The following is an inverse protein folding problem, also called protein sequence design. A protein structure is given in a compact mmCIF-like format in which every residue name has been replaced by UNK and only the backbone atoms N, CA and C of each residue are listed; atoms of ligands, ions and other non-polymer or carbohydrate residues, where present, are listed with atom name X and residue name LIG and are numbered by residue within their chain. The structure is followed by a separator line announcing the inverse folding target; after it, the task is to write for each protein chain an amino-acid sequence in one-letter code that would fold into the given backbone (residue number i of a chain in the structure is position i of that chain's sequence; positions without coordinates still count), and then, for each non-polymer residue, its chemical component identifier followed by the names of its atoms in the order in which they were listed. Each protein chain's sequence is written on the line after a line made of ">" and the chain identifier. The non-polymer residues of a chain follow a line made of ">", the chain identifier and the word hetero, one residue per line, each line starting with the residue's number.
data_IF_062056042036
#
_entry.id   IF_062056042036
#
_cell.length_a   1.000
_cell.length_b   1.000
_cell.length_c   1.000
_cell.angle_alpha   90.00
_cell.angle_beta   90.00
_cell.angle_gamma   90.00
#
_symmetry.space_group_name_H-M   'P 1'
#
loop_
_entity.id
_entity.type
_entity.pdbx_description
1 polymer ?
#
# COMPACT_ATOMS: atom_id res chain seq x y z
N UNK A 1 26.05 48.40 -6.07
CA UNK A 1 26.25 48.09 -7.68
C UNK A 1 24.75 47.38 -8.02
N UNK A 2 24.30 47.10 -6.48
CA UNK A 2 23.00 46.67 -6.56
C UNK A 2 22.59 45.52 -8.15
N UNK A 3 23.47 44.81 -8.79
CA UNK A 3 22.85 44.41 -10.37
C UNK A 3 22.05 43.43 -9.92
N UNK A 4 22.42 42.84 -9.08
CA UNK A 4 21.43 41.42 -8.62
C UNK A 4 21.41 39.98 -9.57
N UNK A 5 22.80 39.96 -10.00
CA UNK A 5 23.18 39.28 -11.05
C UNK A 5 23.60 38.20 -10.57
N UNK A 6 23.15 36.77 -10.78
CA UNK A 6 23.77 35.94 -10.03
C UNK A 6 25.25 35.49 -10.78
N UNK A 7 26.31 35.20 -9.59
CA UNK A 7 27.33 35.12 -10.11
C UNK A 7 28.05 33.49 -9.77
N UNK A 8 28.27 32.58 -10.22
CA UNK A 8 29.00 31.19 -9.98
C UNK A 8 30.17 31.04 -10.56
N UNK A 9 31.09 30.82 -10.16
CA UNK A 9 32.49 30.21 -11.17
C UNK A 9 32.78 29.25 -11.05
N UNK A 10 33.46 28.22 -11.44
CA UNK A 10 34.38 26.96 -11.51
C UNK A 10 35.82 27.33 -11.42
N UNK A 11 36.54 27.01 -10.55
CA UNK A 11 38.33 26.60 -10.90
C UNK A 11 38.30 24.78 -10.99
N UNK A 12 39.02 24.49 -12.11
CA UNK A 12 39.70 22.72 -11.45
C UNK A 12 40.71 23.35 -11.63
N UNK A 13 41.81 24.37 -11.48
CA UNK A 13 43.18 24.42 -10.97
C UNK A 13 43.87 24.94 -9.69
N UNK A 14 43.67 24.38 -9.08
CA UNK A 14 43.14 25.20 -7.32
C UNK A 14 43.26 26.53 -7.34
N UNK A 15 42.53 27.03 -8.21
CA UNK A 15 41.61 28.53 -7.72
C UNK A 15 42.93 29.67 -8.62
N UNK A 16 43.73 29.32 -10.19
CA UNK A 16 44.61 29.76 -10.67
C UNK A 16 43.86 30.55 -12.05
N UNK A 17 42.65 29.66 -12.60
CA UNK A 17 41.88 30.17 -13.34
C UNK A 17 40.28 29.83 -12.99
N UNK A 18 39.33 30.86 -13.21
CA UNK A 18 38.14 30.86 -13.36
C UNK A 18 37.01 30.58 -14.31
N UNK A 19 36.18 29.76 -14.77
CA UNK A 19 35.82 29.77 -15.76
C UNK A 19 34.13 30.16 -15.04
N UNK A 20 33.18 31.11 -15.50
CA UNK A 20 31.77 30.89 -15.54
C UNK A 20 30.83 29.78 -15.57
N UNK A 21 30.16 29.37 -14.51
CA UNK A 21 28.97 28.06 -14.38
C UNK A 21 27.77 28.75 -14.38
N UNK A 22 27.39 29.80 -15.06
CA UNK A 22 26.05 30.41 -14.69
C UNK A 22 24.91 30.27 -15.53
N UNK A 23 25.32 29.59 -16.81
CA UNK A 23 25.01 28.81 -17.60
C UNK A 23 23.61 29.40 -18.01
N UNK A 24 22.72 29.01 -18.15
CA UNK A 24 21.34 29.87 -18.47
C UNK A 24 20.46 30.14 -17.05
N UNK A 25 20.86 30.28 -15.58
CA UNK A 25 20.07 30.88 -14.77
C UNK A 25 19.92 31.98 -14.73
N UNK A 26 18.51 32.57 -14.22
CA UNK A 26 18.07 33.75 -14.92
C UNK A 26 18.42 35.09 -14.58
N UNK A 27 18.87 35.72 -15.58
CA UNK A 27 19.21 36.93 -15.05
C UNK A 27 19.03 38.10 -13.90
N UNK A 28 18.65 37.86 -13.32
CA UNK A 28 18.38 38.07 -11.94
C UNK A 28 18.06 37.53 -11.14
N UNK A 29 19.02 37.17 -9.34
CA UNK A 29 18.23 36.45 -8.74
C UNK A 29 20.18 36.13 -8.44
N UNK A 30 20.47 36.93 -7.24
CA UNK A 30 21.52 36.78 -7.03
C UNK A 30 22.27 34.60 -6.37
N UNK A 31 23.20 34.28 -6.46
CA UNK A 31 23.39 32.99 -6.09
C UNK A 31 24.19 33.16 -4.61
N UNK A 32 23.31 32.45 -3.57
CA UNK A 32 23.30 32.44 -1.88
C UNK A 32 24.35 31.02 -1.42
N UNK A 33 23.69 29.75 -2.34
CA UNK A 33 24.05 28.48 -1.33
C UNK A 33 23.94 27.54 -3.33
N UNK A 34 25.59 26.57 -3.00
CA UNK A 34 26.30 25.96 -3.88
C UNK A 34 26.45 24.83 -3.23
N UNK A 35 25.94 23.47 -3.66
CA UNK A 35 26.64 22.33 -3.39
C UNK A 35 26.30 21.51 -4.22
N UNK A 36 27.62 20.37 -4.65
CA UNK A 36 27.93 19.99 -5.70
C UNK A 36 27.66 17.88 -4.89
N UNK A 37 27.15 17.24 -5.50
CA UNK A 37 26.98 15.83 -5.58
C UNK A 37 28.10 15.28 -5.22
N UNK A 38 28.15 14.43 -4.03
CA UNK A 38 29.49 13.74 -3.89
C UNK A 38 29.65 12.48 -4.72
N UNK A 39 29.01 12.10 -5.44
CA UNK A 39 29.05 11.19 -6.61
C UNK A 39 29.57 11.80 -7.99
N UNK A 40 28.94 12.00 -8.49
CA UNK A 40 28.35 13.08 -10.04
C UNK A 40 29.09 14.74 -9.89
N UNK A 41 30.32 14.72 -10.25
CA UNK A 41 30.72 16.08 -10.09
C UNK A 41 30.20 16.87 -11.31
N UNK A 42 29.79 16.80 -11.80
CA UNK A 42 27.97 17.40 -12.66
C UNK A 42 27.33 17.65 -12.46
N UNK A 43 26.69 16.93 -11.58
CA UNK A 43 25.48 17.23 -10.63
C UNK A 43 25.80 18.36 -9.61
N UNK A 44 25.38 19.29 -9.95
CA UNK A 44 25.36 20.65 -9.20
C UNK A 44 24.11 21.23 -8.71
N UNK A 45 23.85 21.61 -7.11
CA UNK A 45 23.15 22.32 -6.89
C UNK A 45 23.25 23.63 -6.61
N UNK A 46 22.24 24.87 -6.59
CA UNK A 46 22.44 26.26 -6.45
C UNK A 46 21.01 26.83 -5.79
N UNK A 47 21.38 27.68 -4.56
CA UNK A 47 20.35 28.19 -4.03
C UNK A 47 20.46 29.80 -4.36
N UNK A 48 19.19 30.24 -5.06
CA UNK A 48 19.45 31.75 -5.35
C UNK A 48 18.26 32.63 -4.65
N UNK A 49 18.25 33.90 -4.97
CA UNK A 49 16.96 34.62 -4.50
C UNK A 49 15.78 34.82 -4.66
N UNK A 50 14.96 33.16 -5.21
CA UNK A 50 14.41 33.20 -6.18
C UNK A 50 13.48 31.68 -6.26
N UNK A 51 14.54 30.77 -6.16
CA UNK A 51 14.55 29.15 -6.02
C UNK A 51 16.02 28.54 -5.78
N UNK A 52 15.60 27.43 -5.72
CA UNK A 52 16.57 26.25 -5.55
C UNK A 52 16.61 25.40 -7.39
N UNK A 53 17.63 25.35 -7.57
CA UNK A 53 18.14 24.94 -9.13
C UNK A 53 19.04 23.56 -9.57
N UNK A 54 18.85 22.97 -9.91
CA UNK A 54 19.81 21.94 -10.00
C UNK A 54 20.53 21.74 -12.04
N UNK A 55 21.68 21.10 -11.61
CA UNK A 55 22.26 21.13 -13.17
C UNK A 55 22.93 19.73 -13.27
N UNK A 56 22.86 19.23 -14.43
CA UNK A 56 23.54 18.25 -14.44
C UNK A 56 24.58 17.86 -15.48
N UNK A 57 24.86 18.78 -15.52
CA UNK A 57 26.23 18.83 -17.14
C UNK A 57 27.30 19.98 -16.73
N UNK A 58 27.29 20.34 -15.32
CA UNK A 58 28.33 20.86 -14.68
C UNK A 58 28.36 22.97 -14.55
N UNK A 59 27.03 22.73 -14.88
CA UNK A 59 26.39 23.86 -14.92
C UNK A 59 26.17 24.68 -16.16
N UNK A 60 26.11 24.29 -17.42
CA UNK A 60 25.78 24.73 -18.56
C UNK A 60 24.16 24.64 -18.52
N UNK A 61 23.81 23.92 -17.83
CA UNK A 61 21.96 24.04 -18.30
C UNK A 61 21.73 23.43 -16.57
N UNK A 62 20.70 24.96 -16.22
CA UNK A 62 20.08 24.82 -14.95
C UNK A 62 18.70 24.62 -14.59
N UNK A 63 17.34 24.18 -14.87
CA UNK A 63 16.42 23.58 -13.98
C UNK A 63 16.01 23.92 -12.77
N UNK A 64 15.11 24.71 -12.17
CA UNK A 64 14.15 24.84 -11.53
C UNK A 64 13.97 23.67 -10.45
N UNK A 65 14.15 23.45 -9.43
CA UNK A 65 13.74 22.27 -8.44
C UNK A 65 12.22 22.43 -8.18
N UNK A 66 10.86 21.93 -7.93
CA UNK A 66 9.73 21.97 -8.09
C UNK A 66 9.77 21.73 -6.51
N UNK A 67 8.25 22.37 -5.69
CA UNK A 67 8.13 21.79 -4.98
C UNK A 67 8.37 22.97 -3.43
N UNK A 68 8.87 24.03 -3.95
CA UNK A 68 9.46 24.93 -3.29
C UNK A 68 8.32 26.54 -3.76
N UNK A 69 7.78 27.54 -3.01
CA UNK A 69 7.06 28.42 -3.53
C UNK A 69 8.53 29.25 -3.72
N UNK A 70 7.97 30.84 -4.71
CA UNK A 70 9.14 31.46 -4.93
C UNK A 70 9.91 32.09 -3.94
N UNK A 71 11.47 31.83 -3.23
CA UNK A 71 11.88 32.19 -2.28
C UNK A 71 12.87 32.17 -2.33
N UNK A 72 13.75 32.57 -1.46
CA UNK A 72 15.24 33.18 -1.57
C UNK A 72 16.04 31.86 -0.81
N UNK A 73 16.70 30.92 -1.21
CA UNK A 73 17.43 29.63 -0.61
C UNK A 73 18.63 30.39 -0.32
N UNK A 74 19.30 30.27 1.18
CA UNK A 74 20.14 30.79 1.91
C UNK A 74 21.28 29.58 2.01
N UNK A 75 21.15 28.12 2.37
CA UNK A 75 21.76 27.26 2.46
C UNK A 75 21.33 25.79 1.66
N UNK A 76 22.56 25.08 1.69
CA UNK A 76 22.20 23.63 0.91
C UNK A 76 23.27 22.73 1.20
N UNK A 77 22.58 21.81 1.56
CA UNK A 77 23.62 20.72 2.26
C UNK A 77 23.29 19.38 1.47
N UNK A 78 24.20 18.70 1.09
CA UNK A 78 24.27 17.37 1.01
C UNK A 78 24.58 16.13 1.87
N UNK A 79 23.10 15.55 2.50
CA UNK A 79 23.06 14.66 2.98
C UNK A 79 23.62 13.35 2.48
N UNK A 80 25.22 12.58 2.53
CA UNK A 80 25.46 11.69 1.10
C UNK A 80 25.09 10.22 2.11
N UNK A 81 24.79 9.86 3.26
CA UNK A 81 24.32 8.81 3.20
C UNK A 81 22.91 8.04 2.77
N UNK A 82 21.85 9.01 2.89
CA UNK A 82 21.12 8.90 2.31
C UNK A 82 20.68 9.68 1.10
N UNK A 83 21.43 10.78 0.21
CA UNK A 83 21.67 10.82 -1.05
C UNK A 83 20.58 12.26 -1.14
N UNK A 84 20.21 13.00 0.38
CA UNK A 84 19.16 13.85 0.50
C UNK A 84 19.95 14.96 0.16
N UNK A 85 19.13 16.30 -0.31
CA UNK A 85 19.16 17.79 -0.39
C UNK A 85 18.68 18.46 0.47
N UNK A 86 19.29 18.93 1.64
CA UNK A 86 18.55 19.79 2.63
C UNK A 86 18.60 20.82 2.21
N UNK A 87 17.49 22.08 1.81
CA UNK A 87 17.45 23.49 1.64
C UNK A 87 16.96 24.49 2.40
N UNK A 88 17.52 24.83 2.81
CA UNK A 88 17.63 26.06 4.13
C UNK A 88 16.96 27.14 3.65
N UNK A 89 15.25 27.74 3.66
CA UNK A 89 15.29 28.88 2.75
C UNK A 89 15.10 30.12 4.07
N UNK A 90 14.72 31.65 3.57
CA UNK A 90 14.68 32.26 4.11
C UNK A 90 13.36 32.94 4.69
N UNK A 91 13.17 32.16 5.88
CA UNK A 91 12.00 32.48 6.16
C UNK A 91 10.49 31.28 6.16
N UNK A 92 10.85 30.14 5.55
CA UNK A 92 10.10 29.21 5.17
C UNK A 92 10.55 27.85 5.90
N UNK A 93 11.40 27.81 6.90
CA UNK A 93 12.12 26.91 7.56
C UNK A 93 13.16 26.43 6.33
N UNK A 94 13.30 25.18 6.43
CA UNK A 94 14.29 23.85 5.59
C UNK A 94 13.34 23.19 4.40
N UNK A 95 13.72 22.26 2.84
CA UNK A 95 12.91 21.16 2.56
C UNK A 95 14.00 20.06 2.32
N UNK A 96 13.34 19.10 2.37
CA UNK A 96 14.89 17.91 1.87
C UNK A 96 13.48 17.23 0.56
N UNK A 97 14.80 17.30 -0.35
CA UNK A 97 14.81 16.66 -1.49
C UNK A 97 14.97 14.95 -0.89
N UNK A 98 14.18 14.58 -0.82
CA UNK A 98 14.27 12.85 -0.39
C UNK A 98 15.51 11.84 -1.47
N UNK A 99 16.44 11.24 -1.51
CA UNK A 99 16.74 10.72 -2.21
C UNK A 99 16.76 10.86 -3.39
N UNK A 100 17.65 12.13 -3.89
CA UNK A 100 18.11 12.35 -5.20
C UNK A 100 18.64 11.50 -6.50
N UNK A 101 19.18 10.13 -5.74
CA UNK A 101 19.37 9.04 -7.11
C UNK A 101 18.85 9.20 -8.22
N UNK A 102 17.46 9.11 -8.74
CA UNK A 102 16.84 9.33 -9.90
C UNK A 102 17.15 10.62 -10.61
N UNK A 103 17.13 11.59 -9.85
CA UNK A 103 18.07 13.32 -10.49
C UNK A 103 19.72 12.41 -10.92
N UNK A 104 20.42 12.04 -10.40
CA UNK A 104 21.94 12.15 -10.86
C UNK A 104 21.77 10.11 -11.95
N UNK A 105 20.83 9.62 -11.84
CA UNK A 105 20.96 8.50 -13.15
C UNK A 105 19.98 8.83 -14.55
N UNK A 106 19.24 9.97 -14.36
CA UNK A 106 18.28 10.16 -15.14
C UNK A 106 19.34 10.79 -16.93
N UNK A 107 19.11 10.30 -17.69
CA UNK A 107 19.86 10.75 -18.78
C UNK A 107 18.66 11.27 -19.87
N UNK A 108 18.55 11.85 -21.25
CA UNK A 108 17.93 11.92 -22.10
C UNK A 108 17.61 10.25 -23.08
N UNK A 109 18.40 9.26 -22.83
CA UNK A 109 18.00 8.26 -23.12
C UNK A 109 17.15 7.08 -22.29
N UNK A 110 17.38 7.31 -20.78
CA UNK A 110 16.50 6.88 -19.72
C UNK A 110 15.27 6.99 -19.80
N UNK A 111 15.19 8.17 -19.86
CA UNK A 111 13.36 9.45 -20.15
C UNK A 111 12.71 8.60 -21.43
N UNK A 112 13.21 8.03 -22.03
CA UNK A 112 12.70 7.82 -23.22
C UNK A 112 11.60 6.30 -22.90
N UNK A 113 12.05 5.37 -22.21
CA UNK A 113 11.54 3.93 -21.54
C UNK A 113 10.93 4.18 -20.05
N UNK A 114 10.53 3.83 -19.82
CA UNK A 114 9.56 3.57 -17.92
C UNK A 114 10.48 2.68 -17.75
N UNK A 115 11.18 2.93 -16.71
CA UNK A 115 12.18 2.07 -15.60
C UNK A 115 12.37 2.15 -14.30
N UNK A 116 12.68 1.92 -13.27
CA UNK A 116 12.39 1.67 -12.05
C UNK A 116 13.86 1.80 -11.32
N UNK A 117 14.25 2.83 -10.69
CA UNK A 117 15.34 3.18 -9.65
C UNK A 117 15.60 2.34 -8.86
N UNK A 118 17.38 1.86 -8.25
CA UNK A 118 17.44 1.08 -7.23
C UNK A 118 16.38 1.58 -6.20
N UNK A 119 15.99 0.43 -5.35
CA UNK A 119 15.86 1.26 -3.92
C UNK A 119 17.20 1.35 -2.94
N UNK A 120 16.73 2.32 -2.44
CA UNK A 120 18.01 2.33 -1.15
C UNK A 120 17.40 1.63 -0.28
N UNK A 121 18.72 1.42 0.97
CA UNK A 121 18.21 0.64 1.58
C UNK A 121 17.45 1.21 3.11
N UNK A 122 16.57 0.21 3.85
CA UNK A 122 15.57 0.73 4.72
C UNK A 122 15.86 -0.21 5.90
N UNK A 123 15.61 0.87 6.60
CA UNK A 123 15.49 0.43 8.00
C UNK A 123 14.00 -0.22 8.77
N UNK A 124 14.04 -1.49 9.33
CA UNK A 124 12.38 -1.98 10.16
C UNK A 124 13.01 -1.30 11.22
N UNK A 125 11.55 -0.40 11.58
CA UNK A 125 11.02 0.33 12.83
C UNK A 125 10.27 0.78 13.03
N UNK A 126 9.62 1.22 14.44
CA UNK A 126 8.26 1.36 14.88
C UNK A 126 8.25 2.40 14.52
N UNK A 127 7.53 3.56 13.86
CA UNK A 127 6.77 4.81 13.56
C UNK A 127 6.08 4.95 15.08
N UNK A 128 7.08 5.86 15.95
CA UNK A 128 6.10 6.48 16.79
C UNK A 128 4.85 7.43 17.24
N UNK A 129 4.15 7.17 18.05
CA UNK A 129 3.10 7.90 18.33
C UNK A 129 3.01 8.85 19.24
N UNK A 130 3.99 9.64 18.97
CA UNK A 130 4.84 10.70 20.53
C UNK A 130 3.52 11.82 21.18
N UNK A 131 2.32 11.93 20.39
CA UNK A 131 1.18 12.83 20.94
C UNK A 131 0.06 11.90 21.21
N UNK A 132 0.31 10.65 21.72
CA UNK A 132 -1.11 9.51 21.54
C UNK A 132 -1.72 9.51 20.27
N UNK A 133 -1.16 9.55 19.44
CA UNK A 133 -2.25 9.30 18.01
C UNK A 133 -1.74 9.70 16.64
N UNK A 134 -2.47 9.62 15.62
CA UNK A 134 -1.89 10.25 14.40
C UNK A 134 -1.54 11.72 14.17
N UNK A 135 -0.80 12.10 14.10
CA UNK A 135 -0.40 13.68 13.18
C UNK A 135 -0.23 14.41 14.90
N UNK A 136 -1.47 15.91 14.65
CA UNK A 136 -1.40 16.00 15.94
C UNK A 136 -1.81 15.32 17.14
N UNK A 137 -2.40 14.66 16.85
CA UNK A 137 -3.70 14.26 17.77
C UNK A 137 -4.55 15.12 18.30
N UNK A 138 -4.56 15.25 19.55
CA UNK A 138 -5.42 16.27 20.53
C UNK A 138 -4.67 17.67 20.82
N UNK A 139 -3.80 17.61 19.99
CA UNK A 139 -2.84 19.22 20.54
C UNK A 139 -3.21 20.48 19.90
N UNK A 140 -4.50 20.50 18.64
CA UNK A 140 -5.22 21.29 18.11
C UNK A 140 -4.42 22.09 16.81
N UNK A 141 -4.79 23.10 16.14
CA UNK A 141 -4.40 23.38 15.28
C UNK A 141 -3.42 24.33 15.34
N UNK A 142 -3.30 25.04 16.13
CA UNK A 142 -2.09 26.02 16.73
C UNK A 142 -0.98 25.22 17.02
N UNK A 143 -0.76 23.31 17.13
CA UNK A 143 0.11 23.08 17.42
C UNK A 143 0.67 22.50 15.54
N UNK A 144 1.62 23.28 15.39
CA UNK A 144 2.46 22.79 14.06
C UNK A 144 3.26 21.77 14.63
N UNK A 145 3.01 20.46 12.70
CA UNK A 145 3.94 19.58 12.34
C UNK A 145 3.50 19.81 11.06
N UNK A 146 4.67 19.30 10.59
CA UNK A 146 4.83 18.28 9.30
C UNK A 146 4.87 17.08 8.99
N UNK A 147 4.55 16.66 7.61
CA UNK A 147 4.82 15.03 7.44
C UNK A 147 6.33 14.76 7.91
N UNK A 148 6.43 13.43 8.19
CA UNK A 148 7.38 12.93 8.12
C UNK A 148 7.71 12.19 6.90
N UNK A 149 8.61 11.57 6.33
CA UNK A 149 9.07 11.36 5.01
C UNK A 149 8.23 9.78 5.21
N UNK A 150 7.57 9.26 4.25
CA UNK A 150 7.07 7.77 3.84
C UNK A 150 7.96 6.72 4.82
N UNK A 151 7.00 6.33 5.43
CA UNK A 151 8.15 5.09 5.96
C UNK A 151 7.90 3.77 5.37
N UNK A 152 9.02 2.78 4.93
CA UNK A 152 9.28 1.69 5.04
C UNK A 152 10.41 2.40 2.78
N UNK A 153 10.45 1.13 2.30
CA UNK A 153 10.82 0.85 1.45
C UNK A 153 10.51 1.56 0.21
N UNK A 154 11.27 2.98 -0.30
CA UNK A 154 10.05 4.12 -1.05
C UNK A 154 10.98 3.67 -2.87
N UNK A 155 10.36 3.10 -3.68
CA UNK A 155 10.39 2.52 -4.60
C UNK A 155 9.90 4.05 -5.68
N UNK A 156 11.25 3.94 -6.40
CA UNK A 156 10.91 5.46 -7.56
C UNK A 156 11.12 4.44 -8.90
N UNK A 157 10.12 4.90 -9.85
CA UNK A 157 10.08 4.18 -11.06
C UNK A 157 9.10 5.56 -12.04
N UNK A 158 9.96 5.46 -13.01
CA UNK A 158 9.53 6.67 -14.08
C UNK A 158 8.75 5.74 -15.00
N UNK A 159 7.58 6.38 -15.59
CA UNK A 159 6.99 6.42 -16.93
C UNK A 159 6.92 7.69 -17.88
N UNK A 160 7.24 7.43 -18.81
CA UNK A 160 7.36 8.17 -19.76
C UNK A 160 6.07 9.10 -20.38
N UNK A 161 4.88 8.51 -20.14
CA UNK A 161 3.83 8.79 -20.74
C UNK A 161 2.68 8.22 -19.28
N UNK A 162 1.74 9.58 -19.06
CA UNK A 162 0.55 9.10 -17.76
C UNK A 162 -0.04 7.92 -18.33
N UNK A 163 -0.12 6.85 -17.55
CA UNK A 163 -1.73 5.93 -18.16
C UNK A 163 -2.98 6.60 -17.82
N UNK A 164 -3.42 6.46 -19.29
CA UNK A 164 -4.54 7.25 -18.94
C UNK A 164 -6.08 6.49 -19.74
N UNK A 165 -7.05 6.55 -18.85
CA UNK A 165 -8.36 5.69 -19.30
C UNK A 165 -8.96 5.82 -21.00
N UNK A 166 -9.66 5.08 -21.25
CA UNK A 166 -10.19 5.83 -22.47
C UNK A 166 -10.95 7.06 -22.74
N UNK A 167 -11.56 7.18 -21.33
CA UNK A 167 -12.55 8.66 -21.38
C UNK A 167 -10.95 9.76 -21.14
N UNK A 168 -9.99 9.64 -20.73
CA UNK A 168 -9.27 10.40 -20.06
C UNK A 168 -8.57 10.62 -21.41
N UNK A 169 -8.63 10.10 -21.88
CA UNK A 169 -7.56 10.35 -23.68
C UNK A 169 -9.07 10.57 -25.01
N UNK A 170 -9.65 10.99 -24.62
CA UNK A 170 -11.01 11.47 -25.13
C UNK A 170 -10.96 12.62 -24.72
N UNK A 171 -11.21 12.69 -23.22
CA UNK A 171 -11.47 14.28 -22.93
C UNK A 171 -10.17 15.38 -23.54
N UNK A 172 -8.96 14.25 -23.33
CA UNK A 172 -7.49 15.36 -23.97
C UNK A 172 -8.07 15.65 -25.58
N UNK A 173 -8.02 14.86 -26.10
CA UNK A 173 -8.50 14.90 -27.82
C UNK A 173 -9.78 15.87 -27.71
N UNK A 174 -10.93 16.12 -26.99
CA UNK A 174 -11.71 17.21 -27.12
C UNK A 174 -11.26 18.53 -27.17
N UNK A 175 -10.44 18.67 -25.91
CA UNK A 175 -9.67 19.73 -25.64
C UNK A 175 -8.78 20.64 -26.12
N UNK A 176 -7.96 19.69 -27.02
CA UNK A 176 -6.85 19.99 -28.16
C UNK A 176 -7.80 20.28 -29.37
N UNK A 177 -8.82 19.40 -29.54
CA UNK A 177 -9.85 19.83 -31.16
C UNK A 177 -10.48 21.42 -30.92
N UNK A 178 -11.12 21.44 -29.00
CA UNK A 178 -11.54 22.71 -28.70
C UNK A 178 -10.16 23.80 -29.25
N UNK A 179 -8.92 23.85 -28.49
CA UNK A 179 -8.09 25.07 -28.95
C UNK A 179 -7.84 25.03 -30.06
N UNK A 180 -7.64 24.08 -31.31
CA UNK A 180 -7.74 24.15 -32.31
C UNK A 180 -8.71 24.66 -33.25
N UNK A 181 -10.10 24.98 -32.69
CA UNK A 181 -11.25 25.30 -33.46
C UNK A 181 -12.02 24.33 -34.20
N UNK A 182 -11.38 23.03 -33.82
CA UNK A 182 -11.92 21.76 -34.72
C UNK A 182 -13.69 21.83 -33.95
N UNK A 183 -14.30 21.13 -34.73
CA UNK A 183 -15.37 19.97 -33.68
C UNK A 183 -15.79 19.11 -33.21
N UNK A 184 -15.98 19.32 -32.25
CA UNK A 184 -16.01 18.23 -31.16
C UNK A 184 -16.96 17.40 -31.29
N UNK A 185 -16.88 15.99 -31.60
CA UNK A 185 -17.35 14.60 -31.82
C UNK A 185 -18.18 13.98 -30.78
N UNK A 186 -19.21 13.66 -30.46
CA UNK A 186 -20.16 13.48 -29.42
C UNK A 186 -19.82 12.11 -29.79
N UNK A 187 -19.71 10.88 -28.26
CA UNK A 187 -18.81 9.30 -28.52
C UNK A 187 -20.16 8.99 -28.63
N UNK A 188 -20.05 7.63 -29.46
CA UNK A 188 -21.28 6.70 -29.94
C UNK A 188 -21.64 6.07 -28.65
N UNK A 189 -22.61 5.52 -28.26
CA UNK A 189 -23.13 4.75 -27.37
C UNK A 189 -22.06 3.60 -27.26
N UNK A 190 -21.69 3.18 -27.89
CA UNK A 190 -20.34 1.98 -27.85
C UNK A 190 -19.11 2.33 -27.43
N UNK A 191 -19.24 3.67 -27.45
CA UNK A 191 -17.46 4.34 -27.24
C UNK A 191 -18.10 4.24 -25.65
N UNK A 192 -19.06 4.82 -25.41
CA UNK A 192 -19.52 5.37 -23.87
C UNK A 192 -19.65 4.18 -22.84
N UNK A 193 -20.12 2.92 -23.45
CA UNK A 193 -19.98 1.61 -22.56
C UNK A 193 -18.77 0.60 -22.78
N UNK A 194 -17.83 0.92 -23.63
CA UNK A 194 -16.44 0.78 -23.70
C UNK A 194 -15.56 1.25 -22.53
N UNK A 195 -16.02 2.82 -22.51
CA UNK A 195 -15.34 3.56 -21.22
C UNK A 195 -15.62 3.25 -19.83
N UNK A 196 -16.94 3.12 -19.72
CA UNK A 196 -17.53 2.67 -18.49
C UNK A 196 -17.37 1.05 -18.24
N UNK A 197 -16.73 0.06 -18.81
CA UNK A 197 -17.04 -1.56 -18.63
C UNK A 197 -15.27 -1.76 -18.65
N UNK A 198 -14.29 -0.40 -19.00
CA UNK A 198 -12.98 -0.23 -19.27
C UNK A 198 -12.42 -0.40 -17.64
N UNK A 199 -11.45 -1.65 -16.85
CA UNK A 199 -10.91 -1.58 -15.53
C UNK A 199 -9.91 -0.50 -16.20
N UNK A 200 -9.72 0.64 -14.88
CA UNK A 200 -8.70 1.56 -14.77
C UNK A 200 -7.47 1.38 -15.28
N UNK A 201 -6.64 1.60 -15.73
CA UNK A 201 -4.86 1.23 -15.73
C UNK A 201 -4.17 1.52 -14.63
N UNK A 202 -3.10 0.64 -14.39
CA UNK A 202 -3.00 1.08 -12.69
C UNK A 202 -1.48 0.27 -12.85
N UNK A 203 -0.33 0.78 -12.16
CA UNK A 203 0.62 0.06 -11.92
C UNK A 203 1.18 -0.76 -10.81
N UNK A 204 0.89 -2.12 -11.36
CA UNK A 204 1.06 -2.95 -10.20
C UNK A 204 2.58 -3.04 -9.22
N UNK A 205 2.90 -3.04 -8.23
CA UNK A 205 4.06 -3.28 -7.49
C UNK A 205 4.29 -4.88 -6.70
N UNK A 206 5.11 -5.32 -7.03
CA UNK A 206 5.39 -7.02 -6.74
C UNK A 206 6.65 -6.71 -5.77
N UNK A 207 6.34 -7.29 -4.63
CA UNK A 207 7.48 -7.56 -3.76
C UNK A 207 7.66 -9.27 -3.56
N UNK A 208 9.11 -9.13 -3.48
CA UNK A 208 8.66 -10.67 -3.24
C UNK A 208 10.45 -10.97 -2.24
N UNK A 209 9.91 -11.77 -1.90
CA UNK A 209 11.39 -12.64 -0.76
C UNK A 209 12.56 -12.78 -1.21
N UNK A 210 13.19 -13.58 -0.78
CA UNK A 210 14.67 -14.14 -0.95
C UNK A 210 14.87 -15.26 -2.01
N UNK A 211 13.27 -15.92 -1.87
CA UNK A 211 13.64 -17.10 -2.88
C UNK A 211 12.54 -16.72 -4.01
N UNK A 212 12.22 -15.29 -3.87
CA UNK A 212 11.39 -15.37 -5.08
C UNK A 212 9.31 -15.15 -4.95
N UNK A 213 9.26 -15.63 -4.11
CA UNK A 213 8.13 -15.46 -3.99
C UNK A 213 7.46 -14.23 -3.45
N UNK A 214 6.57 -14.57 -4.32
CA UNK A 214 5.36 -12.92 -4.46
C UNK A 214 5.03 -12.70 -2.74
N UNK A 215 5.25 -11.92 -2.02
CA UNK A 215 4.74 -11.37 -0.39
C UNK A 215 4.01 -10.40 -0.35
N UNK A 216 3.84 -9.44 -0.85
CA UNK A 216 2.95 -8.02 -1.39
C UNK A 216 2.74 -7.90 -2.43
N UNK A 217 1.85 -7.40 -3.03
CA UNK A 217 0.94 -6.63 -4.01
C UNK A 217 0.67 -5.83 -3.86
N UNK A 218 0.85 -4.18 -4.43
CA UNK A 218 0.07 -3.07 -4.36
C UNK A 218 -0.12 -2.26 -5.26
N UNK A 219 -0.83 -1.21 -5.80
CA UNK A 219 -1.15 -0.26 -7.02
C UNK A 219 0.10 0.99 -6.58
N UNK A 220 0.56 1.63 -7.67
CA UNK A 220 1.31 2.64 -7.88
C UNK A 220 0.88 4.02 -8.48
N UNK A 221 0.81 5.11 -8.38
CA UNK A 221 0.72 5.97 -9.10
C UNK A 221 1.16 6.25 -10.37
N UNK A 222 -0.50 6.38 -11.97
CA UNK A 222 -0.21 6.29 -12.92
C UNK A 222 0.30 7.59 -13.44
N UNK A 223 1.03 8.44 -12.99
CA UNK A 223 1.53 9.75 -13.76
C UNK A 223 2.76 10.02 -15.04
N UNK A 224 2.67 11.06 -15.28
CA UNK A 224 3.56 10.78 -16.50
C UNK A 224 4.97 11.31 -15.29
N UNK A 225 6.77 10.74 -15.62
CA UNK A 225 8.03 11.01 -14.72
C UNK A 225 8.16 10.57 -13.61
N UNK A 226 8.68 10.79 -12.98
CA UNK A 226 9.15 9.74 -11.92
C UNK A 226 7.95 9.72 -11.02
N UNK A 227 7.27 8.35 -10.38
CA UNK A 227 6.14 7.83 -9.56
C UNK A 227 7.28 7.63 -8.38
N UNK A 228 6.62 7.87 -7.05
CA UNK A 228 7.45 7.47 -5.99
C UNK A 228 5.96 6.25 -5.00
N UNK A 229 6.33 5.79 -4.41
CA UNK A 229 5.50 4.88 -3.65
C UNK A 229 5.64 4.33 -2.43
N UNK A 230 5.46 3.79 -1.03
CA UNK A 230 6.53 3.21 -0.23
C UNK A 230 5.75 2.25 0.01
N UNK A 231 6.69 0.78 0.25
CA UNK A 231 6.25 -0.34 0.50
C UNK A 231 6.34 -0.31 2.22
N UNK A 232 5.60 -0.17 2.94
CA UNK A 232 5.25 -0.21 4.37
C UNK A 232 5.83 -1.50 5.03
N UNK A 233 6.99 -2.16 4.55
CA UNK A 233 7.48 -3.27 4.84
C UNK A 233 6.82 -4.45 5.37
N UNK A 234 5.60 -4.25 5.10
CA UNK A 234 4.30 -5.26 4.94
C UNK A 234 4.08 -6.54 4.44
N UNK A 235 3.60 -7.74 5.10
CA UNK A 235 3.17 -8.94 4.15
C UNK A 235 1.89 -8.45 3.45
N UNK A 236 1.18 -9.34 3.05
CA UNK A 236 -0.27 -9.37 2.26
C UNK A 236 -1.13 -9.39 3.41
N UNK A 237 -1.95 -8.83 3.35
CA UNK A 237 -3.28 -9.27 4.63
C UNK A 237 -3.66 -11.00 4.11
N UNK A 238 -4.06 -11.59 5.41
CA UNK A 238 -4.77 -12.95 5.45
C UNK A 238 -5.96 -13.00 5.02
N UNK A 239 -6.81 -11.67 5.57
CA UNK A 239 -8.13 -11.43 4.74
C UNK A 239 -8.55 -10.99 4.06
N UNK A 240 -9.95 -11.00 3.47
CA UNK A 240 -9.95 -9.96 1.98
C UNK A 240 -10.76 -8.76 2.66
N UNK A 241 -9.88 -7.39 2.20
CA UNK A 241 -10.93 -6.00 2.90
C UNK A 241 -12.28 -6.35 2.03
N UNK A 242 -12.85 -5.41 2.97
CA UNK A 242 -14.49 -5.50 2.51
C UNK A 242 -14.15 -5.01 0.86
N UNK A 243 -15.31 -5.73 -0.26
CA UNK A 243 -14.75 -4.63 -1.67
C UNK A 243 -15.35 -3.65 -1.39
N UNK A 244 -14.63 -2.79 -2.18
CA UNK A 244 -14.83 -1.16 -2.25
C UNK A 244 -16.20 -1.75 -3.24
N UNK A 245 -16.99 -0.24 -3.09
CA UNK A 245 -18.22 -0.63 -3.97
C UNK A 245 -17.79 -0.15 -5.27
N UNK A 246 -18.49 -1.37 -6.58
CA UNK A 246 -18.21 -0.98 -7.95
C UNK A 246 -18.07 0.15 -7.87
N UNK A 247 -17.26 1.12 -9.19
CA UNK A 247 -17.38 1.80 -9.45
C UNK A 247 -16.96 3.50 -8.34
N UNK A 248 -16.20 3.30 -7.21
CA UNK A 248 -15.58 3.83 -6.48
C UNK A 248 -14.22 4.12 -6.99
N UNK A 249 -13.91 5.35 -7.39
CA UNK A 249 -12.31 5.60 -8.00
C UNK A 249 -11.70 5.13 -7.19
N UNK A 250 -10.38 4.77 -7.23
CA UNK A 250 -9.42 4.53 -6.78
C UNK A 250 -8.38 5.72 -6.78
N UNK A 251 -8.95 7.12 -6.72
CA UNK A 251 -8.72 8.48 -7.12
C UNK A 251 -8.75 8.97 -5.99
N UNK A 252 -8.49 8.89 -4.86
CA UNK A 252 -8.78 9.36 -3.58
C UNK A 252 -7.61 10.02 -3.01
N UNK A 253 -7.17 11.16 -3.37
CA UNK A 253 -6.29 12.20 -2.85
C UNK A 253 -6.65 12.35 -1.27
N UNK A 254 -6.27 11.59 -0.80
CA UNK A 254 -6.27 11.55 0.76
C UNK A 254 -5.76 10.67 1.81
N UNK A 255 -4.56 10.39 2.20
CA UNK A 255 -4.19 10.04 2.94
C UNK A 255 -4.26 8.56 3.74
N UNK A 256 -4.76 8.08 3.30
CA UNK A 256 -4.97 6.41 3.68
C UNK A 256 -4.03 5.31 2.50
N UNK A 257 -2.62 5.44 2.98
CA UNK A 257 -1.89 4.60 3.18
C UNK A 257 -2.49 2.98 3.40
N UNK A 258 -2.56 1.80 2.61
CA UNK A 258 -2.68 0.57 3.47
C UNK A 258 -4.15 0.30 3.11
N UNK A 259 -4.74 -0.38 2.25
CA UNK A 259 -5.46 -1.43 2.33
C UNK A 259 -4.80 -2.61 3.11
N UNK A 260 -5.60 -3.91 2.93
CA UNK A 260 -5.63 -4.76 4.57
C UNK A 260 -3.99 -4.93 4.23
N UNK A 261 -2.97 -4.54 5.62
CA UNK A 261 -2.12 -5.13 5.69
C UNK A 261 -1.69 -6.52 6.41
N UNK A 262 -0.59 -7.20 5.90
CA UNK A 262 -0.25 -8.36 7.13
C UNK A 262 0.84 -7.99 8.03
N UNK A 263 1.85 -8.53 8.74
CA UNK A 263 2.75 -8.17 10.05
C UNK A 263 3.89 -7.52 8.87
N UNK A 264 5.24 -6.79 9.80
CA UNK A 264 6.35 -6.43 9.24
C UNK A 264 7.14 -7.78 8.58
N UNK A 265 7.59 -7.56 7.82
CA UNK A 265 8.79 -8.46 7.24
C UNK A 265 9.31 -8.38 8.27
N UNK A 266 10.45 -9.51 8.20
CA UNK A 266 11.76 -9.41 8.44
C UNK A 266 13.35 -8.98 8.02
N UNK A 267 14.20 -8.25 8.87
CA UNK A 267 14.97 -7.55 8.16
C UNK A 267 16.21 -8.56 7.46
N UNK A 268 15.95 -8.30 6.03
CA UNK A 268 16.85 -9.34 5.05
C UNK A 268 16.68 -8.57 3.66
N UNK A 269 16.98 -9.63 2.76
CA UNK A 269 16.58 -9.09 1.12
C UNK A 269 15.49 -9.30 0.41
N UNK A 270 14.89 -8.68 0.19
CA UNK A 270 13.89 -8.69 -0.47
C UNK A 270 14.22 -7.96 -1.81
N UNK A 271 13.40 -8.28 -3.12
CA UNK A 271 13.13 -7.38 -4.25
C UNK A 271 11.36 -7.31 -4.86
N UNK A 272 11.99 -6.22 -5.79
CA UNK A 272 10.66 -5.69 -6.18
C UNK A 272 10.91 -5.70 -7.90
N UNK A 273 10.02 -6.08 -8.24
CA UNK A 273 9.16 -5.65 -9.82
C UNK A 273 8.02 -4.92 -10.04
N UNK A 274 8.01 -3.94 -11.06
CA UNK A 274 6.64 -3.30 -11.66
C UNK A 274 6.38 -3.50 -12.69
N UNK A 275 4.99 -3.12 -12.78
CA UNK A 275 4.51 -3.62 -14.02
C UNK A 275 3.38 -2.50 -14.46
N UNK A 276 3.39 -2.20 -15.60
CA UNK A 276 1.94 -1.44 -15.71
C UNK A 276 0.25 -2.32 -16.26
N UNK A 277 -0.30 -2.04 -16.46
CA UNK A 277 -1.57 -3.08 -16.56
C UNK A 277 -3.05 -1.67 -17.36
N UNK A 278 -2.90 -1.87 -18.01
CA UNK A 278 -3.74 -1.55 -19.46
C UNK A 278 -4.49 -2.32 -20.22
N UNK A 279 -5.98 -2.35 -20.08
CA UNK A 279 -7.21 -3.31 -20.64
C UNK A 279 -7.06 -4.70 -20.38
N UNK A 280 -6.61 -4.73 -19.08
CA UNK A 280 -6.05 -6.16 -18.32
C UNK A 280 -5.13 -6.74 -18.87
N UNK A 281 -3.95 -6.13 -19.98
CA UNK A 281 -2.84 -6.82 -20.29
C UNK A 281 -1.44 -5.91 -19.31
N UNK A 282 -0.93 -7.03 -18.76
CA UNK A 282 0.02 -6.88 -17.69
C UNK A 282 1.83 -6.93 -18.49
N UNK A 283 2.29 -5.65 -17.85
CA UNK A 283 3.46 -5.56 -18.79
C UNK A 283 4.98 -4.51 -17.62
N UNK A 284 5.81 -5.91 -17.55
CA UNK A 284 6.81 -5.36 -16.84
C UNK A 284 7.36 -4.08 -17.01
N UNK A 285 7.91 -3.42 -16.47
CA UNK A 285 8.93 -2.03 -16.41
C UNK A 285 9.92 -2.21 -15.82
N UNK A 286 10.86 -1.54 -16.97
CA UNK A 286 12.67 -1.62 -15.84
C UNK A 286 12.94 -3.10 -15.75
N UNK A 287 13.58 -3.05 -14.70
CA UNK A 287 14.57 -4.54 -14.35
C UNK A 287 14.04 -4.58 -12.63
N UNK A 288 14.24 -5.86 -12.30
CA UNK A 288 14.09 -6.30 -10.59
C UNK A 288 15.12 -5.57 -10.05
N UNK A 289 14.69 -4.91 -8.98
CA UNK A 289 15.26 -4.00 -8.07
C UNK A 289 15.59 -4.92 -6.42
N UNK A 290 16.48 -5.12 -5.81
CA UNK A 290 17.12 -5.21 -4.81
C UNK A 290 16.58 -4.65 -3.48
N UNK A 291 15.75 -4.95 -2.31
CA UNK A 291 15.53 -4.13 -1.59
C UNK A 291 16.61 -4.72 -0.38
N UNK A 292 17.21 -3.94 0.74
CA UNK A 292 17.94 -4.55 1.87
C UNK A 292 17.00 -3.53 3.19
N UNK A 293 16.45 -4.57 3.60
CA UNK A 293 16.12 -4.31 4.57
C UNK A 293 16.94 -5.14 5.90
N UNK A 294 17.47 -3.46 6.48
CA UNK A 294 18.61 -3.41 7.84
C UNK A 294 17.66 -3.44 9.45
N UNK A 295 18.10 -4.14 10.10
CA UNK A 295 17.85 -3.61 11.54
C UNK A 295 17.85 -2.42 12.08
N UNK A 296 17.16 -1.70 12.59
CA UNK A 296 16.90 -0.11 13.35
C UNK A 296 18.31 -0.07 13.97
N UNK A 297 19.48 0.35 13.63
CA UNK A 297 20.52 0.40 14.65
C UNK A 297 20.62 1.39 16.14
N UNK A 298 19.37 1.64 16.39
CA UNK A 298 19.12 2.50 17.49
C UNK A 298 17.96 1.80 18.14
N UNK A 299 17.66 0.51 17.74
CA UNK A 299 16.51 -0.37 17.81
C UNK A 299 17.01 -1.27 19.31
N UNK A 300 16.18 -1.97 20.53
CA UNK A 300 17.02 -2.86 21.36
C UNK A 300 16.56 -4.45 20.51
N UNK A 301 15.82 -4.60 19.43
CA UNK A 301 15.50 -6.07 19.03
C UNK A 301 16.56 -6.81 18.26
N UNK A 302 17.05 -7.70 18.68
CA UNK A 302 18.13 -8.15 18.09
C UNK A 302 17.41 -9.32 16.47
N UNK A 303 18.57 -9.32 15.56
CA UNK A 303 18.34 -10.31 14.88
C UNK A 303 17.57 -11.58 14.88
N UNK A 304 18.38 -12.20 16.16
CA UNK A 304 17.84 -13.46 16.39
C UNK A 304 15.94 -13.30 16.67
N UNK A 305 15.62 -12.26 17.13
CA UNK A 305 14.38 -11.99 17.53
C UNK A 305 13.42 -11.79 16.38
N UNK A 306 13.86 -11.13 15.40
CA UNK A 306 13.00 -10.97 14.23
C UNK A 306 12.82 -12.28 13.34
N UNK A 307 13.64 -13.07 13.42
CA UNK A 307 13.99 -14.52 12.91
C UNK A 307 13.06 -15.47 13.34
N UNK A 308 12.71 -15.49 14.89
CA UNK A 308 11.91 -16.01 15.60
C UNK A 308 10.37 -15.36 15.44
N UNK A 309 10.46 -14.43 15.57
CA UNK A 309 8.72 -13.54 15.07
C UNK A 309 8.33 -13.90 14.05
N UNK A 310 9.47 -13.73 12.95
CA UNK A 310 9.36 -14.28 11.21
C UNK A 310 8.52 -15.50 11.28
N UNK A 311 9.20 -16.72 11.59
CA UNK A 311 8.57 -18.23 11.33
C UNK A 311 7.23 -18.19 12.55
N UNK A 312 7.17 -17.62 13.73
CA UNK A 312 5.79 -17.75 14.34
C UNK A 312 4.76 -16.77 14.00
N UNK A 313 5.11 -15.68 13.00
CA UNK A 313 3.74 -14.87 12.05
C UNK A 313 3.55 -15.80 11.28
N UNK A 314 4.35 -16.44 10.09
CA UNK A 314 3.73 -17.36 9.43
C UNK A 314 3.35 -18.33 9.94
N UNK A 315 3.05 -18.85 10.85
CA UNK A 315 2.34 -19.89 11.50
C UNK A 315 0.72 -19.12 11.89
N UNK A 316 0.98 -17.98 12.40
CA UNK A 316 -0.35 -17.30 12.79
C UNK A 316 -1.35 -16.66 11.65
N UNK A 317 -0.69 -16.41 10.87
CA UNK A 317 -1.24 -16.37 9.34
C UNK A 317 -1.98 -17.08 8.66
N UNK A 318 -1.20 -17.99 9.01
CA UNK A 318 -2.24 -19.59 7.57
C UNK A 318 -3.02 -19.66 8.62
N UNK A 319 -3.21 -19.70 10.22
CA UNK A 319 -3.72 -19.73 11.15
C UNK A 319 -5.18 -18.73 11.29
N UNK A 320 -5.13 -17.55 10.96
CA UNK A 320 -5.97 -16.10 10.76
C UNK A 320 -6.39 -16.49 8.98
N UNK A 321 -6.23 -17.03 8.22
CA UNK A 321 -6.68 -17.14 6.86
C UNK A 321 -7.12 -18.13 6.66
N UNK A 322 -7.30 -19.11 7.90
CA UNK A 322 -7.81 -20.62 7.87
C UNK A 322 -9.11 -20.47 8.48
N UNK A 323 -8.97 -19.71 9.81
CA UNK A 323 -9.98 -19.49 10.85
C UNK A 323 -11.01 -18.39 10.06
N UNK A 324 -10.30 -16.93 9.35
CA UNK A 324 -11.21 -16.13 8.89
C UNK A 324 -12.25 -16.27 7.62
N UNK A 325 -11.22 -17.59 6.63
CA UNK A 325 -12.32 -18.27 6.20
C UNK A 325 -13.47 -19.04 6.54
N UNK A 326 -12.91 -19.84 7.49
CA UNK A 326 -14.29 -20.52 8.19
C UNK A 326 -15.33 -19.62 9.09
N UNK A 327 -15.41 -18.65 9.61
CA UNK A 327 -15.74 -17.21 10.07
C UNK A 327 -17.15 -17.24 8.88
N UNK A 328 -16.18 -16.41 7.58
CA UNK A 328 -17.05 -16.32 6.42
C UNK A 328 -17.71 -17.53 6.00
N UNK A 329 -17.90 -18.82 5.77
CA UNK A 329 -18.39 -20.10 5.57
C UNK A 329 -19.48 -20.03 6.34
N UNK A 330 -19.16 -19.74 7.98
CA UNK A 330 -20.27 -20.40 8.71
C UNK A 330 -21.58 -19.46 8.41
N UNK A 331 -21.44 -17.52 8.61
CA UNK A 331 -22.23 -16.36 8.42
C UNK A 331 -22.82 -16.91 6.76
N UNK A 332 -22.16 -17.30 5.67
CA UNK A 332 -22.65 -17.60 4.73
C UNK A 332 -23.76 -18.90 4.99
N UNK A 333 -23.51 -20.10 5.96
CA UNK A 333 -24.23 -20.97 6.16
C UNK A 333 -25.17 -20.95 6.89
N UNK A 334 -24.94 -19.91 7.66
CA UNK A 334 -26.34 -19.35 8.43
C UNK A 334 -27.46 -18.64 7.81
N UNK A 335 -27.49 -17.84 6.91
CA UNK A 335 -28.27 -17.48 5.67
C UNK A 335 -28.33 -18.59 4.88
N UNK A 336 -27.84 -19.34 4.52
CA UNK A 336 -28.64 -21.19 3.86
C UNK A 336 -29.67 -21.12 4.68
N UNK A 337 -29.26 -21.51 6.07
CA UNK A 337 -29.92 -22.47 6.67
C UNK A 337 -31.05 -21.92 7.12
N UNK A 338 -31.17 -20.30 7.59
CA UNK A 338 -32.66 -19.58 7.93
C UNK A 338 -33.11 -19.36 6.41
N UNK A 339 -33.04 -19.53 5.29
CA UNK A 339 -33.44 -19.40 4.03
C UNK A 339 -34.55 -20.64 4.21
N UNK A 340 -33.59 -22.11 4.13
CA UNK A 340 -34.18 -23.55 4.42
C UNK A 340 -35.36 -23.21 5.13
N UNK A 341 -35.25 -22.99 6.74
CA UNK A 341 -35.90 -22.71 7.60
C UNK A 341 -37.32 -22.26 7.36
N UNK A 342 -37.21 -21.33 7.13
CA UNK A 342 -38.36 -20.79 6.28
C UNK A 342 -38.92 -21.29 4.98
N UNK A 343 -38.24 -21.73 4.22
CA UNK A 343 -39.22 -23.08 3.40
C UNK A 343 -39.50 -24.12 3.93
N UNK A 344 -39.07 -24.63 4.67
CA UNK A 344 -39.46 -25.72 5.43
C UNK A 344 -40.67 -26.02 6.27
N UNK A 345 -40.67 -24.52 6.82
CA UNK A 345 -42.05 -24.11 7.79
C UNK A 345 -43.21 -23.81 6.68
N UNK A 346 -42.56 -23.22 5.50
CA UNK A 346 -44.11 -22.60 5.12
C UNK A 346 -44.97 -23.73 4.35
N UNK A 347 -43.99 -24.62 3.71
CA UNK A 347 -43.98 -25.67 2.67
C UNK A 347 -45.08 -27.10 3.54
N UNK A 348 -46.28 -26.85 2.80
CA UNK A 348 -47.29 -27.76 3.39
C UNK A 348 -46.65 -29.57 3.29
N UNK A 349 -46.47 -29.98 2.83
CA UNK A 349 -45.85 -31.13 1.84
C UNK A 349 -44.09 -31.58 2.56
N UNK A 350 -43.49 -30.93 3.16
CA UNK A 350 -42.25 -31.30 3.78
C UNK A 350 -42.63 -31.59 4.96
N UNK A 351 -41.80 -33.18 5.09
CA UNK A 351 -41.84 -33.95 6.66
C UNK A 351 -41.34 -33.27 7.62
N UNK A 352 -41.77 -33.56 8.84
CA UNK A 352 -41.21 -33.07 10.60
C UNK A 352 -39.83 -33.44 10.51
N UNK A 353 -39.45 -34.81 10.09
CA UNK A 353 -38.15 -34.78 10.19
C UNK A 353 -37.15 -33.81 9.30
N UNK A 354 -37.74 -33.49 8.12
CA UNK A 354 -36.57 -32.37 7.28
C UNK A 354 -36.42 -31.21 8.13
N UNK A 355 -37.87 -30.98 8.44
CA UNK A 355 -37.74 -29.43 9.51
C UNK A 355 -36.75 -29.28 10.78
N UNK A 356 -37.06 -30.88 11.63
CA UNK A 356 -36.51 -31.13 12.48
C UNK A 356 -34.95 -31.17 12.55
N UNK A 357 -34.39 -31.23 10.67
CA UNK A 357 -33.30 -31.80 10.38
C UNK A 357 -32.49 -30.23 10.29
N UNK A 358 -33.19 -29.49 9.59
CA UNK A 358 -32.77 -28.08 9.83
C UNK A 358 -32.46 -27.32 10.63
N UNK A 359 -33.54 -27.13 11.75
CA UNK A 359 -32.86 -27.26 13.37
C UNK A 359 -31.49 -27.25 13.81
N UNK A 360 -31.59 -29.02 13.29
CA UNK A 360 -30.27 -29.66 14.28
C UNK A 360 -29.54 -28.89 13.49
N UNK A 361 -29.41 -28.75 12.00
CA UNK A 361 -28.39 -27.94 11.39
C UNK A 361 -28.20 -26.63 11.77
N UNK A 362 -29.02 -25.81 12.03
CA UNK A 362 -28.95 -24.66 12.85
C UNK A 362 -28.73 -24.74 14.36
N UNK A 363 -28.67 -25.45 14.97
CA UNK A 363 -27.92 -25.14 16.35
C UNK A 363 -26.34 -26.01 16.59
N UNK A 364 -26.26 -27.21 15.17
CA UNK A 364 -24.97 -27.36 15.11
C UNK A 364 -24.30 -26.02 14.60
N UNK A 365 -24.24 -24.96 13.50
CA UNK A 365 -24.16 -24.16 13.13
C UNK A 365 -23.59 -23.18 14.55
N UNK A 366 -24.50 -22.81 15.45
CA UNK A 366 -24.37 -22.32 16.32
C UNK A 366 -23.15 -22.22 17.09
N UNK A 367 -23.19 -23.69 17.46
CA UNK A 367 -22.23 -24.04 18.43
C UNK A 367 -20.81 -24.17 17.55
N UNK A 368 -21.05 -24.08 16.59
CA UNK A 368 -19.52 -23.96 15.97
C UNK A 368 -19.14 -21.87 15.87
N UNK A 369 -19.69 -21.67 15.21
CA UNK A 369 -20.07 -19.82 15.44
C UNK A 369 -19.54 -19.72 16.84
N UNK A 370 -20.10 -20.11 17.67
CA UNK A 370 -19.36 -19.63 18.62
C UNK A 370 -18.07 -19.68 19.57
N UNK A 371 -17.85 -21.59 19.18
CA UNK A 371 -16.35 -21.20 19.26
C UNK A 371 -15.41 -20.69 18.19
N UNK A 372 -15.82 -20.57 17.04
CA UNK A 372 -14.95 -19.95 16.05
C UNK A 372 -15.31 -17.64 16.62
N UNK A 373 -16.07 -18.00 16.71
CA UNK A 373 -16.25 -15.93 16.93
C UNK A 373 -16.79 -15.48 18.20
N UNK A 374 -17.02 -16.67 18.94
CA UNK A 374 -17.76 -15.91 20.61
C UNK A 374 -19.18 -15.95 20.66
N UNK A 375 -19.06 -15.91 22.17
CA UNK A 375 -21.06 -16.19 22.40
C UNK A 375 -21.22 -14.75 22.60
N UNK A 376 -21.91 -14.51 21.36
CA UNK A 376 -22.66 -13.05 21.45
C UNK A 376 -23.83 -13.01 22.52
N UNK A 377 -24.55 -14.37 22.99
CA UNK A 377 -25.91 -14.11 23.82
C UNK A 377 -25.33 -13.69 24.35
N UNK A 378 -24.25 -14.12 25.51
CA UNK A 378 -23.45 -13.82 26.81
C UNK A 378 -23.44 -12.53 27.39
N UNK A 379 -22.11 -12.24 25.74
CA UNK A 379 -21.88 -11.19 25.78
C UNK A 379 -23.04 -9.98 25.37
N UNK A 380 -23.76 -9.75 25.09
CA UNK A 380 -24.91 -9.24 24.89
C UNK A 380 -25.91 -8.68 26.21
N UNK A 381 -25.19 -9.57 27.34
CA UNK A 381 -25.93 -9.55 28.49
C UNK A 381 -24.42 -8.83 29.50
N UNK A 382 -23.21 -8.57 28.95
CA UNK A 382 -21.79 -8.00 29.85
C UNK A 382 -21.51 -9.13 30.27
N UNK A 383 -21.86 -10.55 30.39
CA UNK A 383 -21.19 -11.84 30.93
C UNK A 383 -19.70 -12.03 30.43
N UNK A 384 -18.87 -12.50 31.47
CA UNK A 384 -17.73 -12.86 31.19
C UNK A 384 -17.41 -14.26 30.04
N UNK A 385 -16.73 -14.17 29.08
CA UNK A 385 -16.63 -15.24 27.69
C UNK A 385 -15.25 -15.30 27.84
N UNK A 386 -15.09 -16.61 27.39
CA UNK A 386 -13.73 -17.08 27.43
C UNK A 386 -12.86 -16.06 25.51
N UNK A 387 -12.01 -16.17 25.20
CA UNK A 387 -11.70 -15.60 23.55
C UNK A 387 -11.86 -16.65 23.41
N UNK A 388 -12.89 -16.64 21.94
CA UNK A 388 -13.10 -17.67 20.68
C UNK A 388 -11.21 -17.72 20.29
N UNK A 389 -11.65 -18.48 19.43
CA UNK A 389 -10.40 -19.08 17.95
C UNK A 389 -10.43 -18.18 17.56
N UNK A 390 -11.27 -17.07 16.86
CA UNK A 390 -10.95 -16.06 16.05
C UNK A 390 -10.39 -14.78 17.18
N UNK A 391 -10.49 -14.40 18.20
CA UNK A 391 -10.40 -13.32 18.86
C UNK A 391 -8.86 -13.93 19.62
N UNK A 392 -8.24 -14.92 19.60
CA UNK A 392 -6.89 -15.29 20.04
C UNK A 392 -6.15 -15.48 18.76
N UNK A 393 -6.64 -16.01 17.88
CA UNK A 393 -5.66 -15.21 16.29
C UNK A 393 -5.63 -13.52 16.21
N UNK A 394 -6.47 -13.40 15.82
CA UNK A 394 -6.91 -11.54 16.13
C UNK A 394 -6.18 -10.75 16.87
N UNK A 395 -5.92 -11.02 18.26
CA UNK A 395 -5.21 -10.53 19.08
C UNK A 395 -4.38 -10.28 19.05
N UNK A 396 -3.47 -11.57 18.79
CA UNK A 396 -1.97 -11.93 18.53
C UNK A 396 -1.10 -11.05 17.09
N UNK A 397 -2.07 -11.11 15.91
CA UNK A 397 -2.15 -9.70 14.88
C UNK A 397 -2.22 -8.31 15.24
N UNK A 398 -3.48 -8.19 16.28
CA UNK A 398 -2.90 -6.79 16.55
C UNK A 398 -1.86 -6.67 17.49
N UNK A 399 -1.18 -7.27 18.73
CA UNK A 399 -0.34 -6.84 19.51
C UNK A 399 1.44 -7.13 19.10
N UNK A 400 1.74 -8.61 17.90
CA UNK A 400 2.27 -8.31 17.26
C UNK A 400 2.67 -7.24 15.98
N UNK A 401 1.49 -6.36 15.40
CA UNK A 401 1.19 -5.21 14.62
C UNK A 401 1.62 -4.29 15.34
N UNK A 402 1.99 -4.04 16.46
CA UNK A 402 2.68 -3.04 17.71
C UNK A 402 3.86 -3.91 18.38
N UNK A 403 4.57 -4.56 17.82
CA UNK A 403 5.87 -4.90 18.70
C UNK A 403 6.60 -6.10 17.31
N UNK A 404 8.43 -5.59 17.45
CA UNK A 404 9.04 -6.04 16.85
C UNK A 404 10.07 -7.77 16.78
N UNK A 405 9.54 -7.92 17.75
CA UNK A 405 11.00 -9.00 18.95
C UNK A 405 10.07 -9.92 18.92
N UNK A 406 10.20 -11.32 20.04
CA UNK A 406 10.26 -12.51 20.12
C UNK A 406 8.81 -12.37 20.54
N UNK A 407 7.70 -13.54 19.92
CA UNK A 407 6.76 -13.79 20.43
C UNK A 407 6.80 -14.07 21.95
N UNK A 408 5.71 -13.33 23.09
CA UNK A 408 5.85 -13.74 24.36
C UNK A 408 5.05 -15.22 24.29
N UNK A 409 4.95 -15.83 25.93
CA UNK A 409 4.74 -16.73 26.09
C UNK A 409 3.33 -17.14 26.19
N UNK A 410 2.57 -16.15 26.31
CA UNK A 410 0.80 -15.56 26.18
C UNK A 410 0.71 -15.72 24.80
N UNK A 411 1.05 -15.37 23.75
CA UNK A 411 0.80 -15.66 22.42
C UNK A 411 1.07 -16.66 21.65
N UNK A 412 2.34 -17.57 22.04
CA UNK A 412 2.56 -18.91 21.51
C UNK A 412 1.44 -19.98 22.37
N UNK A 413 1.10 -19.61 23.28
CA UNK A 413 -0.24 -20.53 24.20
C UNK A 413 -1.45 -20.18 23.75
N UNK A 414 -1.87 -18.89 23.07
CA UNK A 414 -2.94 -18.71 22.48
C UNK A 414 -3.18 -19.12 20.95
N UNK A 415 -1.90 -19.10 20.51
CA UNK A 415 -2.17 -19.99 19.13
C UNK A 415 -1.69 -21.51 18.85
N UNK A 416 -1.44 -21.99 19.69
CA UNK A 416 -1.62 -23.43 20.39
C UNK A 416 -2.82 -23.63 20.47
N UNK A 417 -3.71 -23.13 21.41
CA UNK A 417 -5.17 -23.31 21.58
C UNK A 417 -5.96 -22.94 20.74
N UNK A 418 -5.86 -22.35 19.96
CA UNK A 418 -6.24 -21.92 18.55
C UNK A 418 -6.52 -22.80 17.65
N UNK A 419 -4.92 -23.25 17.44
CA UNK A 419 -4.81 -24.67 16.59
C UNK A 419 -5.33 -25.80 16.59
N UNK A 420 -5.55 -26.44 17.83
CA UNK A 420 -6.28 -27.40 18.75
C UNK A 420 -7.94 -27.32 19.02
N UNK A 421 -8.58 -26.42 19.27
CA UNK A 421 -9.72 -26.09 19.03
C UNK A 421 -10.31 -25.94 17.81
N UNK A 422 -9.58 -25.35 16.87
CA UNK A 422 -9.70 -24.92 15.64
C UNK A 422 -10.08 -26.34 14.73
N UNK A 423 -9.18 -27.43 14.62
CA UNK A 423 -9.24 -28.60 14.21
C UNK A 423 -10.63 -29.38 14.02
N UNK A 424 -11.16 -29.66 15.34
CA UNK A 424 -12.24 -29.76 15.29
C UNK A 424 -13.24 -29.13 14.85
N UNK A 425 -13.26 -27.72 14.99
CA UNK A 425 -14.44 -26.97 14.43
C UNK A 425 -14.19 -26.59 12.88
N UNK A 426 -13.19 -26.61 12.40
CA UNK A 426 -13.23 -27.32 10.62
C UNK A 426 -13.82 -28.58 9.92
N UNK A 427 -13.41 -29.56 10.78
CA UNK A 427 -14.14 -30.76 10.70
C UNK A 427 -15.43 -30.78 10.41
N UNK A 428 -16.46 -30.09 11.61
CA UNK A 428 -17.67 -30.24 11.53
C UNK A 428 -18.36 -28.95 10.58
N UNK A 429 -17.75 -28.17 10.48
CA UNK A 429 -18.26 -27.33 9.72
C UNK A 429 -18.32 -27.99 7.97
N UNK A 430 -16.87 -28.19 7.55
CA UNK A 430 -17.10 -29.52 6.32
C UNK A 430 -18.02 -30.32 6.45
N UNK A 431 -18.13 -31.02 7.55
CA UNK A 431 -19.68 -32.16 7.51
C UNK A 431 -20.40 -31.74 7.68
N UNK A 432 -20.72 -30.29 7.99
CA UNK A 432 -22.27 -29.99 8.14
C UNK A 432 -22.56 -29.22 6.72
N UNK A 433 -21.41 -28.51 5.92
CA UNK A 433 -21.67 -28.19 4.70
C UNK A 433 -21.57 -28.83 3.38
N UNK A 434 -21.09 -29.74 3.64
CA UNK A 434 -20.56 -30.96 2.65
C UNK A 434 -21.71 -32.17 2.83
N UNK A 435 -21.90 -32.75 3.64
CA UNK A 435 -23.02 -33.81 3.53
C UNK A 435 -24.27 -33.35 4.42
N UNK A 436 -24.43 -32.50 5.55
CA UNK A 436 -25.70 -32.22 6.21
C UNK A 436 -26.83 -31.61 5.42
N UNK A 437 -26.23 -30.21 4.75
CA UNK A 437 -26.48 -29.36 3.57
C UNK A 437 -27.68 -29.95 2.47
N UNK A 438 -26.16 -30.85 1.75
CA UNK A 438 -26.83 -31.54 0.44
C UNK A 438 -28.30 -31.96 0.96
N UNK A 439 -27.84 -32.77 1.77
CA UNK A 439 -29.54 -33.76 2.36
C UNK A 439 -30.36 -33.75 2.49
N UNK A 440 -30.58 -31.87 3.44
CA UNK A 440 -31.59 -31.37 3.56
C UNK A 440 -32.29 -30.77 2.55
N UNK A 441 -31.02 -30.22 1.56
CA UNK A 441 -31.49 -29.37 -0.13
C UNK A 441 -32.15 -30.45 -1.17
N UNK A 442 -31.33 -31.75 -0.48
CA UNK A 442 -32.44 -32.64 -1.62
C UNK A 442 -33.80 -32.95 -1.20
N UNK A 443 -33.69 -33.36 0.13
CA UNK A 443 -35.11 -33.21 0.73
C UNK A 443 -36.35 -32.57 0.81
N UNK A 444 -35.87 -31.04 0.80
CA UNK A 444 -36.65 -29.91 0.35
C UNK A 444 -36.60 -29.89 -1.01
N UNK A 445 -36.25 -30.29 -2.30
CA UNK A 445 -36.48 -30.67 -3.33
C UNK A 445 -37.61 -31.50 -3.57
N UNK A 446 -37.25 -32.53 -3.36
CA UNK A 446 -38.36 -33.78 -3.40
C UNK A 446 -39.70 -33.45 -2.63
N UNK A 447 -39.81 -32.20 -1.94
CA UNK A 447 -40.60 -31.79 -0.93
C UNK A 447 -41.49 -30.96 -1.73
N UNK A 448 -40.88 -30.28 -3.06
CA UNK A 448 -41.88 -28.71 -3.47
C UNK A 448 -41.49 -27.81 -2.37
N UNK A 449 -40.23 -27.85 -1.85
CA UNK A 449 -40.43 -26.28 -0.71
C UNK A 449 -39.90 -25.42 -2.08
N UNK A 450 -40.21 -24.07 -1.74
CA UNK A 450 -39.61 -22.71 -2.34
C UNK A 450 -38.02 -23.07 -2.14
N UNK A 451 -37.56 -21.99 -3.36
CA UNK A 451 -35.89 -22.02 -4.14
C UNK A 451 -35.39 -21.19 -2.53
N UNK A 452 -33.93 -22.24 -1.90
CA UNK A 452 -33.23 -21.59 -1.18
C UNK A 452 -32.04 -20.84 -2.03
N UNK A 453 -30.98 -19.97 -1.42
CA UNK A 453 -29.67 -19.79 -1.77
C UNK A 453 -28.51 -20.79 -1.46
N UNK A 454 -28.11 -21.32 -2.59
CA UNK A 454 -27.14 -21.97 -2.97
C UNK A 454 -27.85 -23.60 -3.64
N UNK A 455 -29.01 -23.83 -3.43
CA UNK A 455 -29.92 -25.04 -4.07
C UNK A 455 -29.47 -24.89 -5.62
N UNK A 456 -29.38 -25.98 -6.31
CA UNK A 456 -29.64 -25.94 -7.83
C UNK A 456 -30.85 -25.96 -8.25
N UNK A 457 -32.06 -24.67 -9.25
CA UNK A 457 -33.37 -25.36 -9.24
C UNK A 457 -33.54 -26.32 -10.19
#
# INVERSE_FOLDING_TARGET
>A
NSDYKPYLLKSTDAGRTWTSIVGDLPARGSVYAFAEDHVDPNLLFAGTEFAAWASKDGGKHWFKLPGLPTIAVRDLVVQKRENDLVIATFGRGFYVLDDYTPLRRATAATLKTAGVEPVRRTWLYMTTQNYGGRGKSFQGENFFTADNPPYGAVITYYLPEALKTKQARRVEAEKAAEKAGKPISYPSNSALKAEALEEAPTVIITISDSTGAAIRTFNGPVGKGFQRVAWDLRLAATTLGRGGRPGGGEGGEGGGFGGPSGPYVVPGTYSVTVATRVDGVVTSIGTKQTISVLNDPAGTVAISEHAERGKFMSRQQEMQRQVSGAVELATATQTRLDAMKRAADQAPAVPAAVQNDVRAALKALQGISEALSGDNILRGRNEGTPPSIAERVGGIAGDMGRFLGAPTSTMQRDLAIAESEFAAQRAALRTLVQETIPKIEAALEKAGAPYTPGRLP
#
